data_IF_938321422691
#
_entry.id   IF_938321422691
#
_cell.length_a   1.000
_cell.length_b   1.000
_cell.length_c   1.000
_cell.angle_alpha   90.00
_cell.angle_beta   90.00
_cell.angle_gamma   90.00
#
_symmetry.space_group_name_H-M   'P 1'
#
loop_
_entity.id
_entity.type
_entity.pdbx_description
1 polymer ?
#
# COMPACT_ATOMS: atom_id res chain seq x y z
N UNK A 1 -4.35 45.81 -5.19
CA UNK A 1 -5.37 46.64 -5.51
C UNK A 1 -5.90 46.05 -7.37
N UNK A 2 -5.07 45.27 -8.26
CA UNK A 2 -5.49 44.55 -9.42
C UNK A 2 -6.15 43.47 -9.01
N UNK A 3 -5.97 42.94 -8.10
CA UNK A 3 -7.17 41.68 -7.66
C UNK A 3 -8.18 42.11 -7.47
N UNK A 4 -8.45 43.15 -6.81
CA UNK A 4 -9.99 43.69 -6.63
C UNK A 4 -11.21 44.23 -8.12
N UNK A 5 -10.40 44.50 -8.83
CA UNK A 5 -10.45 44.76 -10.04
C UNK A 5 -11.31 43.88 -10.97
N UNK A 6 -10.80 42.60 -11.03
CA UNK A 6 -10.77 41.27 -11.79
C UNK A 6 -12.11 41.10 -11.04
N UNK A 7 -12.90 41.33 -10.01
CA UNK A 7 -13.52 40.31 -9.07
C UNK A 7 -15.54 41.33 -9.48
N UNK A 8 -15.20 42.73 -10.02
CA UNK A 8 -16.10 43.77 -10.39
C UNK A 8 -16.46 43.59 -11.95
N UNK A 9 -15.81 42.91 -12.74
CA UNK A 9 -16.81 42.43 -13.91
C UNK A 9 -16.87 42.08 -14.61
N UNK A 10 -18.22 41.62 -15.60
CA UNK A 10 -18.75 40.33 -15.89
C UNK A 10 -17.86 39.00 -15.69
N UNK A 11 -16.73 39.36 -16.42
CA UNK A 11 -15.84 38.24 -16.23
C UNK A 11 -15.09 37.40 -14.86
N UNK A 12 -14.76 38.54 -14.00
CA UNK A 12 -14.94 37.92 -12.58
C UNK A 12 -15.90 36.89 -11.81
N UNK A 13 -17.11 37.21 -12.79
CA UNK A 13 -17.86 35.95 -12.14
C UNK A 13 -17.84 34.62 -12.20
N UNK A 14 -17.28 34.50 -13.70
CA UNK A 14 -16.71 32.90 -13.96
C UNK A 14 -15.37 32.59 -12.94
N UNK A 15 -14.51 33.56 -12.61
CA UNK A 15 -13.01 33.60 -11.74
C UNK A 15 -13.88 33.34 -10.64
N UNK A 16 -15.23 34.01 -9.95
CA UNK A 16 -15.81 33.93 -8.35
C UNK A 16 -15.86 32.47 -8.38
N UNK A 17 -16.78 32.01 -9.24
CA UNK A 17 -17.26 30.69 -9.37
C UNK A 17 -15.99 29.92 -9.18
N UNK A 18 -15.55 29.52 -10.19
CA UNK A 18 -14.06 29.12 -10.45
C UNK A 18 -13.18 29.12 -8.37
N UNK A 19 -13.57 30.62 -7.86
CA UNK A 19 -12.75 30.11 -6.70
C UNK A 19 -13.54 29.62 -5.78
N UNK A 20 -15.31 29.65 -5.71
CA UNK A 20 -16.27 29.26 -4.78
C UNK A 20 -16.12 27.97 -4.99
N UNK A 21 -15.99 27.35 -6.28
CA UNK A 21 -15.78 25.75 -6.42
C UNK A 21 -15.16 25.06 -5.70
N UNK A 22 -13.83 25.74 -5.30
CA UNK A 22 -12.57 25.15 -4.68
C UNK A 22 -11.92 25.06 -5.53
N UNK A 23 -12.01 24.59 -6.97
CA UNK A 23 -11.07 24.74 -8.18
C UNK A 23 -9.61 25.31 -8.14
N UNK A 24 -9.83 26.57 -8.19
CA UNK A 24 -8.54 27.50 -7.82
C UNK A 24 -7.58 27.39 -6.87
N UNK A 25 -7.98 27.38 -5.46
CA UNK A 25 -7.84 26.70 -4.14
C UNK A 25 -6.88 25.38 -4.19
N UNK A 26 -7.69 24.16 -4.99
CA UNK A 26 -6.89 23.40 -5.00
C UNK A 26 -5.71 23.36 -6.01
N UNK A 27 -5.49 24.34 -6.73
CA UNK A 27 -4.49 24.06 -8.03
C UNK A 27 -3.38 25.01 -7.06
N UNK A 28 -3.69 25.86 -6.39
CA UNK A 28 -2.54 26.80 -5.65
C UNK A 28 -2.33 26.38 -4.42
N UNK A 29 -3.07 25.50 -3.96
CA UNK A 29 -2.97 24.86 -2.49
C UNK A 29 -3.24 23.23 -2.45
N UNK A 30 -2.67 22.75 -3.01
CA UNK A 30 -2.80 21.24 -3.34
C UNK A 30 -2.64 20.77 -1.75
N UNK A 31 -3.86 19.62 -1.45
CA UNK A 31 -3.68 19.38 -0.37
C UNK A 31 -2.33 19.06 0.32
N UNK A 32 -2.26 18.92 1.72
CA UNK A 32 -0.72 17.76 1.88
C UNK A 32 -1.28 16.50 1.90
N UNK A 33 0.17 16.23 1.41
CA UNK A 33 0.19 14.14 0.93
C UNK A 33 -0.37 13.93 1.98
N UNK A 34 -0.70 13.10 2.14
CA UNK A 34 -0.90 12.47 4.01
C UNK A 34 0.66 11.49 4.27
N UNK A 35 1.13 11.44 5.65
CA UNK A 35 1.88 10.03 5.99
C UNK A 35 1.89 9.45 6.58
N UNK A 36 2.54 8.21 6.41
CA UNK A 36 1.82 6.55 6.73
C UNK A 36 2.32 6.34 8.02
N UNK A 37 1.52 6.08 9.26
CA UNK A 37 1.99 5.90 10.33
C UNK A 37 2.16 3.74 10.14
N UNK A 38 3.10 3.56 10.27
CA UNK A 38 3.71 1.89 9.87
C UNK A 38 2.83 1.60 11.54
N UNK A 39 2.59 0.32 11.23
CA UNK A 39 2.91 -0.75 12.17
C UNK A 39 2.27 -2.14 11.75
N UNK A 40 3.24 -3.37 12.12
CA UNK A 40 3.31 -4.53 11.75
C UNK A 40 1.93 -5.14 11.49
N UNK A 41 0.61 -4.58 12.00
CA UNK A 41 -0.56 -5.06 11.80
C UNK A 41 -1.26 -4.49 10.30
N UNK A 42 -0.88 -3.15 10.26
CA UNK A 42 -1.21 -2.26 9.48
C UNK A 42 -0.88 -2.54 8.02
N UNK A 43 0.66 -3.14 8.25
CA UNK A 43 1.15 -3.35 7.06
C UNK A 43 0.95 -4.62 6.14
N UNK A 44 0.76 -5.23 7.54
CA UNK A 44 0.41 -6.75 6.75
C UNK A 44 -1.31 -6.66 6.22
N UNK A 45 -1.94 -5.85 7.01
CA UNK A 45 -3.75 -5.32 6.24
C UNK A 45 -3.04 -4.79 5.00
N UNK A 46 -2.33 -3.86 4.87
CA UNK A 46 -1.99 -3.06 3.42
C UNK A 46 -1.38 -4.62 2.49
N UNK A 47 -0.45 -5.31 2.76
CA UNK A 47 0.53 -5.99 2.15
C UNK A 47 -0.99 -7.35 1.15
N UNK A 48 -1.52 -7.85 2.48
CA UNK A 48 -2.71 -8.41 2.07
C UNK A 48 -3.83 -8.21 0.97
N UNK A 49 -4.21 -6.63 1.35
CA UNK A 49 -5.20 -5.97 0.53
C UNK A 49 -4.24 -5.81 -1.26
N UNK A 50 -3.40 -5.88 -1.34
CA UNK A 50 -2.34 -5.55 -2.32
C UNK A 50 -2.65 -7.08 -2.93
N UNK A 51 -2.21 -7.82 -2.66
CA UNK A 51 -2.27 -9.28 -2.58
C UNK A 51 -3.48 -9.60 -3.43
N UNK A 52 -5.05 -9.13 -2.69
CA UNK A 52 -6.07 -9.97 -3.24
C UNK A 52 -6.66 -8.85 -4.17
N UNK A 53 -5.96 -7.51 -4.39
CA UNK A 53 -6.08 -6.51 -5.63
C UNK A 53 -5.44 -7.28 -7.11
N UNK A 54 -4.31 -8.20 -6.55
CA UNK A 54 -3.55 -8.60 -7.55
C UNK A 54 -4.68 -10.03 -8.11
N UNK A 55 -4.79 -10.73 -7.44
CA UNK A 55 -5.57 -11.90 -7.90
C UNK A 55 -6.79 -11.82 -8.26
N UNK A 56 -7.47 -10.72 -7.71
CA UNK A 56 -8.71 -10.31 -8.61
C UNK A 56 -8.38 -9.98 -9.64
N UNK A 57 -7.35 -9.41 -10.01
CA UNK A 57 -7.22 -9.26 -11.93
C UNK A 57 -6.46 -10.06 -12.63
N UNK A 58 -5.93 -10.58 -12.04
CA UNK A 58 -4.94 -11.92 -12.48
C UNK A 58 -5.29 -13.16 -12.56
N UNK A 59 -6.08 -13.53 -11.16
CA UNK A 59 -7.30 -14.97 -11.35
C UNK A 59 -6.28 -15.38 -9.60
N UNK A 60 -4.94 -15.14 -9.38
CA UNK A 60 -4.04 -15.96 -8.53
C UNK A 60 -3.12 -15.31 -7.83
N UNK A 61 -3.21 -15.67 -7.12
CA UNK A 61 -1.73 -14.87 -6.27
C UNK A 61 -0.36 -14.60 -7.13
N UNK A 62 0.22 -13.98 -6.39
CA UNK A 62 1.94 -13.71 -7.62
C UNK A 62 2.52 -14.67 -6.63
N UNK A 63 3.97 -15.31 -8.28
CA UNK A 63 4.71 -16.13 -7.76
C UNK A 63 5.32 -15.80 -6.67
N UNK A 64 6.10 -16.48 -5.93
CA UNK A 64 7.07 -16.16 -4.52
C UNK A 64 7.88 -15.18 -5.27
N UNK A 65 8.89 -15.42 -6.94
CA UNK A 65 10.08 -14.83 -6.97
C UNK A 65 8.98 -12.94 -7.16
N UNK A 66 9.77 -12.12 -6.36
CA UNK A 66 8.84 -10.97 -7.43
C UNK A 66 7.36 -10.81 -6.84
N UNK A 67 6.59 -11.17 -5.88
CA UNK A 67 5.75 -10.63 -5.21
C UNK A 67 5.46 -9.41 -4.69
N UNK A 68 6.14 -8.64 -4.04
CA UNK A 68 6.22 -7.57 -3.71
C UNK A 68 6.66 -6.57 -4.63
N UNK A 69 7.19 -6.93 -5.84
CA UNK A 69 6.88 -6.22 -7.34
C UNK A 69 5.60 -5.62 -8.08
N UNK A 70 5.14 -6.99 -7.75
CA UNK A 70 3.80 -7.17 -8.13
C UNK A 70 2.86 -6.50 -7.85
N UNK A 71 2.83 -6.35 -6.10
CA UNK A 71 1.71 -5.66 -5.62
C UNK A 71 2.32 -3.98 -5.05
N UNK A 72 3.35 -3.77 -5.56
CA UNK A 72 3.75 -2.63 -5.23
C UNK A 72 3.00 -1.52 -5.42
N UNK A 73 2.66 -1.52 -6.87
CA UNK A 73 1.49 -0.35 -7.77
C UNK A 73 0.16 -0.19 -6.79
N UNK A 74 -0.13 -1.41 -6.70
CA UNK A 74 -1.62 -1.90 -5.85
C UNK A 74 -1.64 -1.12 -4.14
N UNK A 75 -0.80 -1.13 -3.90
CA UNK A 75 -0.56 -0.44 -2.32
C UNK A 75 -0.60 1.08 -2.30
N UNK A 76 0.23 1.39 -3.34
CA UNK A 76 -0.04 2.97 -3.68
C UNK A 76 -1.19 3.86 -3.28
N UNK A 77 -1.06 4.99 -3.04
CA UNK A 77 -2.72 5.54 -3.08
C UNK A 77 -2.50 7.00 -3.72
N UNK A 78 -3.39 7.87 -3.99
CA UNK A 78 -3.32 8.99 -4.79
C UNK A 78 -3.29 10.22 -3.57
N UNK A 79 -3.13 10.26 -2.46
CA UNK A 79 -3.26 11.03 -1.46
C UNK A 79 -1.77 10.90 -0.52
N UNK A 80 -1.10 10.11 -1.02
CA UNK A 80 0.31 9.56 -0.37
C UNK A 80 1.62 9.99 -1.35
N UNK A 81 2.59 10.03 -1.27
CA UNK A 81 3.74 9.92 -2.05
C UNK A 81 4.23 8.44 -2.06
N UNK A 82 4.86 8.38 -3.08
CA UNK A 82 5.56 7.15 -3.46
C UNK A 82 6.29 6.46 -2.16
N UNK A 83 7.05 7.28 -1.55
CA UNK A 83 8.13 6.38 -0.40
C UNK A 83 6.96 6.29 0.98
N UNK A 84 5.86 6.97 1.19
CA UNK A 84 5.36 6.70 2.05
C UNK A 84 4.48 5.26 1.89
N UNK A 85 3.73 5.18 0.59
CA UNK A 85 3.26 4.36 0.20
C UNK A 85 4.24 2.60 0.27
N UNK A 86 5.58 3.37 0.17
CA UNK A 86 6.44 1.86 0.28
C UNK A 86 6.96 1.41 2.01
N UNK A 87 6.63 2.40 2.19
CA UNK A 87 6.50 1.77 3.67
C UNK A 87 6.03 0.79 4.42
N UNK A 88 4.66 0.74 3.68
CA UNK A 88 3.56 -0.11 3.90
C UNK A 88 4.55 -1.85 3.69
N UNK A 89 5.63 -1.97 3.12
CA UNK A 89 6.05 -2.70 2.50
C UNK A 89 7.51 -3.45 3.48
N UNK A 90 7.54 -2.63 4.36
CA UNK A 90 8.79 -2.37 5.40
C UNK A 90 8.10 -2.87 6.27
N UNK A 91 8.86 -3.77 7.45
CA UNK A 91 8.93 -4.21 8.65
C UNK A 91 9.21 -2.46 9.71
N UNK A 92 8.12 -2.29 10.55
CA UNK A 92 8.63 -1.15 11.51
C UNK A 92 9.84 -1.03 12.02
N UNK A 93 10.28 -2.02 12.69
CA UNK A 93 11.46 -1.85 13.10
C UNK A 93 12.93 -1.99 12.19
N UNK A 94 12.95 -2.34 11.16
CA UNK A 94 13.35 -2.13 9.54
C UNK A 94 13.44 -0.61 9.44
N UNK A 95 12.91 -0.15 9.70
CA UNK A 95 12.60 1.34 8.93
C UNK A 95 13.68 2.37 9.18
N UNK A 96 14.16 2.42 8.16
CA UNK A 96 15.49 3.20 7.72
C UNK A 96 16.47 2.27 8.00
N UNK A 97 16.69 0.94 7.55
CA UNK A 97 17.73 0.11 6.89
C UNK A 97 17.47 0.38 5.45
N UNK A 98 18.16 0.41 4.55
CA UNK A 98 18.11 0.33 3.20
C UNK A 98 18.37 -1.00 2.28
N UNK A 99 17.21 -1.14 1.89
CA UNK A 99 17.37 -2.61 1.23
C UNK A 99 16.62 -3.83 2.25
N UNK A 100 16.39 -3.38 3.44
CA UNK A 100 15.87 -3.95 4.63
C UNK A 100 13.67 -4.31 4.48
N UNK A 101 13.52 -5.28 4.49
CA UNK A 101 11.87 -5.16 4.37
C UNK A 101 11.46 -6.50 5.47
N UNK A 102 11.67 -7.01 5.46
CA UNK A 102 11.36 -8.11 7.11
C UNK A 102 9.84 -8.96 6.35
N UNK A 103 9.63 -9.02 5.73
CA UNK A 103 7.81 -9.56 5.28
C UNK A 103 8.07 -10.63 4.20
N UNK A 104 7.73 -11.85 4.16
CA UNK A 104 7.64 -13.24 3.70
C UNK A 104 6.50 -13.41 2.71
N UNK A 105 6.59 -13.77 1.65
CA UNK A 105 4.95 -14.60 0.90
C UNK A 105 5.20 -16.15 1.56
N UNK A 106 4.02 -16.59 1.97
CA UNK A 106 4.44 -18.26 2.20
C UNK A 106 4.19 -18.93 0.72
N UNK A 107 5.30 -19.84 0.17
CA UNK A 107 5.30 -20.25 -0.91
C UNK A 107 4.19 -21.67 -1.29
N UNK A 108 3.51 -22.26 -0.05
CA UNK A 108 2.18 -22.72 0.00
C UNK A 108 0.86 -21.64 -1.05
N UNK A 109 1.08 -20.61 -0.64
CA UNK A 109 -0.52 -19.65 -1.26
C UNK A 109 0.66 -19.09 -2.36
N UNK A 110 1.50 -19.32 -2.71
CA UNK A 110 2.66 -18.34 -3.81
C UNK A 110 1.89 -18.85 -5.26
N UNK A 111 1.24 -17.91 -6.08
CA UNK A 111 1.05 -18.49 -7.51
C UNK A 111 -0.40 -19.38 -7.91
N UNK A 112 -1.00 -19.36 -6.65
CA UNK A 112 -2.42 -19.97 -6.40
C UNK A 112 -3.72 -19.29 -6.31
N UNK A 113 -4.40 -20.15 -6.79
CA UNK A 113 -5.77 -19.56 -6.61
C UNK A 113 -6.08 -19.50 -5.12
N UNK A 114 -6.41 -18.33 -5.05
CA UNK A 114 -6.99 -18.18 -3.53
C UNK A 114 -8.06 -19.36 -2.72
N UNK A 115 -9.16 -19.87 -3.45
CA UNK A 115 -9.80 -20.89 -3.02
C UNK A 115 -8.98 -22.09 -2.87
N UNK A 116 -7.72 -22.53 -3.93
CA UNK A 116 -6.86 -23.23 -3.72
C UNK A 116 -6.14 -23.46 -2.43
N UNK A 117 -5.47 -22.17 -2.61
CA UNK A 117 -4.55 -21.34 -1.17
C UNK A 117 -5.22 -21.56 0.39
N UNK A 118 -6.82 -21.65 0.14
CA UNK A 118 -7.62 -21.76 1.75
C UNK A 118 -6.98 -21.42 2.49
N UNK A 119 -8.59 -20.71 2.82
CA UNK A 119 -9.08 -19.29 3.91
C UNK A 119 -7.87 -19.24 4.97
N UNK A 120 -7.70 -20.06 5.89
CA UNK A 120 -6.85 -20.33 6.87
C UNK A 120 -5.34 -20.17 7.05
N UNK A 121 -5.02 -20.32 5.47
CA UNK A 121 -3.57 -20.76 4.98
C UNK A 121 -2.50 -19.46 5.63
N UNK A 122 -1.82 -18.94 5.90
CA UNK A 122 -0.48 -18.00 5.99
C UNK A 122 -0.58 -17.84 4.69
N UNK A 123 -0.77 -16.26 4.59
CA UNK A 123 -0.62 -15.31 3.25
C UNK A 123 0.97 -14.93 2.96
N UNK A 124 0.85 -14.01 4.12
CA UNK A 124 2.49 -13.27 3.93
C UNK A 124 2.36 -13.34 5.99
N UNK A 125 4.02 -13.36 6.57
CA UNK A 125 4.15 -13.01 7.47
C UNK A 125 5.21 -12.62 8.11
N UNK A 126 5.35 -12.00 8.93
CA UNK A 126 6.98 -11.15 9.22
C UNK A 126 7.83 -12.21 9.18
N UNK A 127 9.28 -12.08 8.59
CA UNK A 127 9.97 -12.95 8.30
C UNK A 127 11.35 -12.89 9.03
N UNK A 128 12.07 -13.39 9.51
CA UNK A 128 13.55 -13.71 10.01
C UNK A 128 14.57 -13.14 8.54
N UNK A 129 13.97 -12.85 7.30
CA UNK A 129 14.61 -12.68 5.92
C UNK A 129 13.98 -11.52 5.67
N UNK A 130 15.22 -10.44 5.70
CA UNK A 130 14.62 -9.19 5.37
C UNK A 130 14.97 -8.66 3.74
N UNK A 131 15.38 -9.84 2.62
CA UNK A 131 15.15 -9.27 1.47
C UNK A 131 14.32 -8.86 0.61
N UNK A 132 14.10 -7.94 -0.32
CA UNK A 132 12.80 -7.89 -0.91
C UNK A 132 12.93 -9.12 -1.41
N UNK A 133 11.03 -9.46 -1.74
CA UNK A 133 11.03 -10.65 -2.37
C UNK A 133 11.07 -11.72 -1.72
N UNK A 134 11.29 -11.84 -0.31
CA UNK A 134 11.59 -13.18 0.39
C UNK A 134 10.24 -14.05 0.67
N UNK A 135 10.56 -15.27 0.61
CA UNK A 135 9.39 -16.48 0.70
C UNK A 135 9.82 -17.31 1.32
N UNK A 136 9.16 -18.44 1.49
CA UNK A 136 9.61 -19.37 2.28
C UNK A 136 7.93 -19.91 3.01
N UNK A 137 8.31 -21.19 4.24
CA UNK A 137 7.92 -21.69 4.87
C UNK A 137 7.90 -20.96 6.15
N UNK A 138 6.31 -20.24 6.64
CA UNK A 138 6.22 -19.37 7.82
C UNK A 138 6.34 -20.94 9.36
N UNK A 139 6.05 -22.31 9.07
CA UNK A 139 6.51 -22.55 10.30
C UNK A 139 7.75 -22.67 10.04
N UNK A 140 9.11 -22.03 10.00
CA UNK A 140 10.94 -22.05 9.91
C UNK A 140 10.87 -20.45 10.16
N UNK A 141 10.19 -19.69 9.02
CA UNK A 141 11.01 -18.72 8.82
C UNK A 141 10.13 -17.54 9.74
N UNK A 142 8.65 -17.86 10.60
CA UNK A 142 7.96 -16.34 10.87
C UNK A 142 9.37 -16.04 11.66
N UNK A 143 8.65 -14.52 12.19
CA UNK A 143 9.09 -13.81 13.45
C UNK A 143 8.57 -13.28 14.03
N UNK A 144 7.41 -13.40 13.97
CA UNK A 144 6.37 -12.42 14.33
C UNK A 144 4.63 -12.47 13.79
N UNK A 145 4.41 -11.78 13.88
CA UNK A 145 2.82 -11.60 13.11
C UNK A 145 2.57 -12.02 11.55
N UNK A 146 1.10 -12.95 11.26
CA UNK A 146 0.88 -13.46 10.16
C UNK A 146 -0.29 -12.77 9.80
N UNK A 147 -0.75 -12.83 8.44
CA UNK A 147 -2.20 -12.94 7.91
C UNK A 147 -2.61 -14.03 7.18
N UNK A 148 -3.85 -14.38 7.25
CA UNK A 148 -4.23 -15.40 6.72
C UNK A 148 -4.79 -15.12 5.20
N UNK A 149 -5.25 -15.84 4.33
CA UNK A 149 -6.34 -15.79 3.04
C UNK A 149 -7.09 -14.87 3.08
N UNK A 150 -8.27 -15.07 4.01
CA UNK A 150 -8.83 -14.48 4.73
C UNK A 150 -8.83 -13.12 5.25
N UNK A 151 -7.60 -12.63 5.75
CA UNK A 151 -7.35 -11.75 6.17
C UNK A 151 -7.47 -11.23 7.62
N UNK A 152 -7.45 -12.43 8.35
CA UNK A 152 -7.07 -13.01 10.18
C UNK A 152 -5.64 -12.55 10.26
N UNK A 153 -5.78 -11.87 11.32
CA UNK A 153 -4.01 -11.78 12.10
C UNK A 153 -4.05 -13.05 12.32
N UNK A 154 -2.74 -13.34 12.10
CA UNK A 154 -2.23 -14.59 13.51
C UNK A 154 -1.16 -14.34 13.90
N UNK A 155 -0.74 -13.85 15.52
CA UNK A 155 -0.03 -13.68 16.31
C UNK A 155 1.14 -14.85 16.90
#
# INVERSE_FOLDING_TARGET
IALLVLFATPQGKDFRNLWSNGTIQAMLFPAAKRTYSASDQKNLEAICQGLMLYEDSEGQFPKANGWMDAIENRIKVSDMNGNESNKKLVRPDLSGKPGEYGFAINDKAAGKYKDDAGAKTILVYESKQTVRNAHGDPARDRDGMAINVDGTIVK
#
